data_IF_824414815075
#
_entry.id   IF_824414815075
#
_cell.length_a   1.000
_cell.length_b   1.000
_cell.length_c   1.000
_cell.angle_alpha   90.00
_cell.angle_beta   90.00
_cell.angle_gamma   90.00
#
_symmetry.space_group_name_H-M   'P 1'
#
loop_
_entity.id
_entity.type
_entity.pdbx_description
1 polymer ?
#
# COMPACT_ATOMS: atom_id res chain seq x y z
N UNK A 1 1.25 9.38 4.14
CA UNK A 1 -0.09 8.61 5.16
C UNK A 1 -0.44 9.50 5.73
N UNK A 2 -2.00 10.28 5.19
CA UNK A 2 -2.99 10.97 5.24
C UNK A 2 -4.03 9.61 4.71
N UNK A 3 -4.27 9.05 5.30
CA UNK A 3 -5.71 8.01 5.15
C UNK A 3 -6.37 8.23 6.53
N UNK A 4 -6.70 8.72 6.73
CA UNK A 4 -8.04 8.73 7.50
C UNK A 4 -9.08 7.82 7.20
N UNK A 5 -8.74 6.76 7.06
CA UNK A 5 -9.60 5.42 6.78
C UNK A 5 -10.71 6.39 7.39
N UNK A 6 -11.46 7.07 6.60
CA UNK A 6 -13.60 6.84 6.91
C UNK A 6 -13.44 5.35 6.52
N UNK A 7 -13.63 4.62 7.63
CA UNK A 7 -14.81 3.24 7.12
C UNK A 7 -15.91 3.57 6.75
N UNK A 8 -15.80 3.14 5.31
CA UNK A 8 -17.37 3.66 5.08
C UNK A 8 -18.46 2.45 5.60
N UNK A 9 -18.01 1.72 6.44
CA UNK A 9 -18.97 0.55 7.15
C UNK A 9 -18.92 2.09 8.48
N UNK A 10 -20.30 2.21 8.70
CA UNK A 10 -20.47 3.31 9.83
C UNK A 10 -20.35 2.95 11.40
N UNK A 11 -18.94 1.72 11.58
CA UNK A 11 -18.12 1.66 12.84
C UNK A 11 -18.48 2.45 14.23
N UNK A 12 -18.68 4.37 13.86
CA UNK A 12 -18.70 4.76 14.57
C UNK A 12 -19.77 5.18 15.21
N UNK A 13 -21.08 4.73 14.47
CA UNK A 13 -22.17 4.50 14.77
C UNK A 13 -22.69 3.01 15.64
N UNK A 14 -21.79 2.40 15.96
CA UNK A 14 -22.18 1.11 16.54
C UNK A 14 -21.90 1.38 18.08
N UNK A 15 -22.53 1.30 18.87
CA UNK A 15 -22.86 1.49 20.13
C UNK A 15 -21.18 0.41 20.83
N UNK A 16 -20.81 1.11 22.34
CA UNK A 16 -19.49 0.82 22.70
C UNK A 16 -19.87 -0.42 23.38
N UNK A 17 -18.85 -1.33 23.13
CA UNK A 17 -18.57 -2.96 23.71
C UNK A 17 -18.62 -2.34 25.06
N UNK A 18 -19.03 -2.90 26.28
CA UNK A 18 -19.52 -3.08 27.59
C UNK A 18 -18.32 -3.01 28.34
N UNK A 19 -17.33 -3.58 27.46
CA UNK A 19 -16.11 -3.75 28.08
C UNK A 19 -14.48 -3.87 27.79
N UNK A 20 -13.92 -3.11 29.13
CA UNK A 20 -12.54 -2.75 28.39
C UNK A 20 -11.83 -3.84 28.02
N UNK A 21 -11.21 -3.58 26.84
CA UNK A 21 -10.67 -4.40 25.70
C UNK A 21 -9.00 -4.21 25.99
N UNK A 22 -8.56 -5.26 26.53
CA UNK A 22 -6.97 -4.91 26.97
C UNK A 22 -6.35 -5.70 25.72
N UNK A 23 -5.71 -4.92 25.98
CA UNK A 23 -4.00 -5.53 24.28
C UNK A 23 -3.78 -7.09 24.13
N UNK A 24 -4.50 -8.12 25.50
CA UNK A 24 -3.68 -9.36 25.26
C UNK A 24 -5.26 -10.04 24.57
N UNK A 25 -6.14 -9.55 24.88
CA UNK A 25 -7.66 -9.80 24.63
C UNK A 25 -7.88 -9.54 22.97
N UNK A 26 -7.53 -8.75 22.48
CA UNK A 26 -7.70 -7.86 21.30
C UNK A 26 -6.41 -9.55 20.17
N UNK A 27 -4.99 -9.31 21.22
CA UNK A 27 -4.51 -9.97 20.30
C UNK A 27 -4.95 -11.70 20.32
N UNK A 28 -5.58 -12.04 21.40
CA UNK A 28 -6.22 -13.81 21.16
C UNK A 28 -7.25 -13.60 20.19
N UNK A 29 -8.15 -12.60 20.23
CA UNK A 29 -9.31 -12.46 19.00
C UNK A 29 -8.64 -12.36 17.71
N UNK A 30 -8.01 -11.25 17.21
CA UNK A 30 -7.32 -11.40 15.81
C UNK A 30 -6.43 -12.02 15.34
N UNK A 31 -5.64 -12.21 16.20
CA UNK A 31 -4.44 -13.06 15.57
C UNK A 31 -4.82 -14.16 15.01
N UNK A 32 -5.76 -14.98 14.62
CA UNK A 32 -6.13 -15.97 13.73
C UNK A 32 -6.62 -15.35 12.48
N UNK A 33 -7.13 -14.35 12.57
CA UNK A 33 -7.57 -13.91 11.02
C UNK A 33 -5.66 -13.91 10.12
N UNK A 34 -4.39 -13.44 10.68
CA UNK A 34 -3.31 -13.00 10.47
C UNK A 34 -3.04 -14.28 10.31
N UNK A 35 -2.90 -15.52 10.09
CA UNK A 35 -2.28 -16.71 9.65
C UNK A 35 -3.21 -17.41 8.53
N UNK A 36 -2.47 -18.33 7.81
CA UNK A 36 -3.09 -18.99 6.75
C UNK A 36 -4.02 -20.35 7.33
N UNK A 37 -3.31 -20.80 8.53
CA UNK A 37 -4.56 -22.03 8.84
C UNK A 37 -5.51 -21.81 9.68
N UNK A 38 -5.40 -20.22 10.63
CA UNK A 38 -6.73 -19.77 10.93
C UNK A 38 -7.54 -19.45 10.01
N UNK A 39 -7.31 -18.76 8.91
CA UNK A 39 -7.81 -18.29 7.73
C UNK A 39 -8.72 -18.94 7.17
N UNK A 40 -8.21 -20.24 6.92
CA UNK A 40 -8.41 -21.81 6.23
C UNK A 40 -9.55 -22.52 7.35
N UNK A 41 -9.56 -22.20 8.40
CA UNK A 41 -10.46 -22.82 9.85
C UNK A 41 -11.72 -22.26 9.16
N UNK A 42 -11.60 -21.07 9.34
CA UNK A 42 -12.94 -19.85 8.84
C UNK A 42 -13.59 -20.25 8.00
N UNK A 43 -12.42 -20.29 7.12
CA UNK A 43 -13.40 -20.17 5.90
C UNK A 43 -14.04 -21.35 5.35
N UNK A 44 -13.92 -22.59 6.37
CA UNK A 44 -14.44 -23.73 5.81
C UNK A 44 -15.55 -23.81 6.73
N UNK A 45 -15.56 -23.30 8.20
CA UNK A 45 -16.79 -23.07 8.69
C UNK A 45 -17.92 -22.00 8.49
N UNK A 46 -17.32 -21.12 7.31
CA UNK A 46 -18.28 -20.21 6.99
C UNK A 46 -18.74 -19.87 5.51
N UNK A 47 -17.85 -21.09 4.96
CA UNK A 47 -18.49 -21.01 3.14
C UNK A 47 -18.41 -21.95 3.04
N UNK A 48 -20.52 -22.17 2.65
CA UNK A 48 -20.47 -23.59 1.82
C UNK A 48 -19.81 -24.39 1.00
N UNK A 49 -19.34 -23.64 0.01
CA UNK A 49 -18.48 -24.08 -1.25
C UNK A 49 -16.90 -25.35 -0.38
N UNK A 50 -16.69 -24.78 0.82
CA UNK A 50 -15.75 -25.60 1.84
C UNK A 50 -16.23 -26.42 2.45
N UNK A 51 -17.49 -26.36 2.87
CA UNK A 51 -18.08 -26.60 4.03
C UNK A 51 -18.15 -28.30 3.71
N UNK A 52 -18.74 -27.91 2.35
CA UNK A 52 -19.47 -29.97 1.82
C UNK A 52 -17.97 -30.71 1.16
N UNK A 53 -16.62 -29.89 1.19
CA UNK A 53 -15.28 -31.08 0.48
C UNK A 53 -15.59 -30.85 -1.07
N UNK A 54 -16.73 -30.32 -1.75
CA UNK A 54 -16.37 -30.16 -3.21
C UNK A 54 -15.58 -29.57 -3.69
N UNK A 55 -14.68 -28.49 -2.92
CA UNK A 55 -14.01 -27.58 -3.12
C UNK A 55 -12.66 -27.86 -1.92
N UNK A 56 -11.01 -28.18 -2.63
CA UNK A 56 -10.35 -28.47 -1.42
C UNK A 56 -9.59 -27.77 -1.53
N UNK A 57 -9.72 -26.28 -0.64
CA UNK A 57 -8.42 -25.30 -0.44
C UNK A 57 -6.78 -26.09 -0.22
N UNK A 58 -6.33 -26.18 -1.67
CA UNK A 58 -4.45 -26.45 -1.66
C UNK A 58 -3.52 -25.24 -1.05
N UNK A 59 -4.28 -23.84 -1.22
CA UNK A 59 -2.92 -23.23 -1.13
C UNK A 59 -4.04 -21.78 0.00
N UNK A 60 -3.58 -20.84 1.04
CA UNK A 60 -3.70 -19.32 1.25
C UNK A 60 -2.86 -18.51 1.35
N UNK A 61 -3.10 -17.84 0.74
CA UNK A 61 -2.24 -16.53 0.96
C UNK A 61 -2.46 -15.65 1.61
N UNK A 62 -2.16 -15.07 2.75
CA UNK A 62 -2.32 -13.50 3.21
C UNK A 62 -1.96 -12.29 1.82
N UNK A 63 -3.02 -11.43 1.44
CA UNK A 63 -2.61 -10.75 0.22
C UNK A 63 -2.77 -8.87 1.27
N UNK A 64 -3.04 -8.57 2.47
CA UNK A 64 -3.16 -7.99 3.23
C UNK A 64 -3.47 -8.23 4.36
N UNK A 65 -3.30 -7.25 5.72
CA UNK A 65 -3.74 -7.57 6.68
C UNK A 65 -3.31 -6.27 7.48
N UNK A 66 -4.48 -5.26 8.23
CA UNK A 66 -4.21 -4.09 8.58
C UNK A 66 -5.36 -3.83 9.84
N UNK A 67 -4.96 -3.89 11.02
CA UNK A 67 -5.28 -3.84 12.78
C UNK A 67 -5.61 -2.18 12.75
N UNK A 68 -6.70 -2.12 13.09
CA UNK A 68 -7.38 -0.77 13.56
C UNK A 68 -7.66 -0.53 15.04
N UNK A 69 -6.37 0.73 15.78
CA UNK A 69 -6.92 0.15 17.05
C UNK A 69 -6.69 2.28 17.34
N UNK A 70 -7.46 2.56 19.05
CA UNK A 70 -7.20 3.48 18.96
C UNK A 70 -7.07 3.79 20.04
N UNK A 71 -6.25 5.32 20.50
CA UNK A 71 -4.90 5.61 21.27
C UNK A 71 -5.86 5.88 22.58
N UNK A 72 -7.51 6.24 23.17
CA UNK A 72 -8.68 6.57 23.89
C UNK A 72 -8.56 5.43 24.35
N UNK A 73 -8.59 5.05 25.99
CA UNK A 73 -9.15 3.48 26.22
C UNK A 73 -10.37 3.42 25.92
N UNK A 74 -11.69 4.34 26.19
CA UNK A 74 -12.47 4.19 26.11
C UNK A 74 -13.08 3.49 24.75
N UNK A 75 -12.09 3.87 23.29
CA UNK A 75 -12.75 3.19 22.28
C UNK A 75 -11.50 2.27 21.98
N UNK A 76 -10.53 1.72 22.73
CA UNK A 76 -10.13 0.57 22.39
C UNK A 76 -11.10 -0.44 21.80
N UNK A 77 -12.18 -0.59 22.01
CA UNK A 77 -13.61 -1.74 21.68
C UNK A 77 -13.61 -1.53 20.49
N UNK A 78 -13.68 -0.55 19.74
CA UNK A 78 -14.18 -0.35 18.89
C UNK A 78 -12.75 -0.96 17.53
N UNK A 79 -11.93 -1.26 18.15
CA UNK A 79 -10.81 -1.91 17.33
C UNK A 79 -11.30 -2.72 16.08
N UNK A 80 -10.90 -3.14 15.25
CA UNK A 80 -11.15 -3.74 14.16
C UNK A 80 -9.55 -4.22 13.24
N UNK A 81 -9.73 -5.25 13.22
CA UNK A 81 -9.05 -6.24 11.99
C UNK A 81 -9.40 -6.45 10.22
N UNK A 82 -8.91 -5.87 9.59
CA UNK A 82 -8.96 -6.06 8.39
C UNK A 82 -7.82 -6.92 7.84
N UNK A 83 -8.81 -8.14 6.94
CA UNK A 83 -7.51 -9.41 6.49
C UNK A 83 -7.76 -9.69 5.23
N UNK A 84 -7.18 -9.79 4.10
CA UNK A 84 -7.64 -10.08 3.13
C UNK A 84 -6.85 -11.51 2.51
N UNK A 85 -7.18 -12.56 1.87
CA UNK A 85 -6.73 -14.23 1.70
C UNK A 85 -6.93 -14.08 -0.30
N UNK A 86 -6.36 -14.94 -0.97
CA UNK A 86 -6.21 -15.42 -1.85
C UNK A 86 -5.93 -17.15 -1.54
N UNK A 87 -7.42 -17.66 -1.94
CA UNK A 87 -7.38 -19.26 -2.42
C UNK A 87 -7.26 -19.71 -3.06
N UNK A 88 -6.37 -20.93 -3.14
CA UNK A 88 -5.91 -21.92 -4.21
C UNK A 88 -7.14 -23.12 -4.36
N UNK A 89 -7.59 -23.31 -4.97
CA UNK A 89 -8.73 -24.56 -4.90
C UNK A 89 -9.00 -25.57 -5.53
N UNK A 90 -8.92 -26.29 -5.52
CA UNK A 90 -9.21 -27.85 -6.74
C UNK A 90 -10.66 -28.50 -6.76
N UNK A 91 -11.35 -28.27 -7.57
CA UNK A 91 -12.91 -29.48 -7.71
C UNK A 91 -12.73 -31.14 -7.91
N UNK A 92 -12.61 -31.69 -6.79
CA UNK A 92 -12.08 -33.03 -6.87
C UNK A 92 -10.86 -33.58 -6.95
N UNK A 93 -10.41 -34.55 -6.93
CA UNK A 93 -9.13 -34.91 -7.25
C UNK A 93 -8.02 -34.64 -8.54
N UNK A 94 -9.16 -34.56 -9.39
CA UNK A 94 -8.79 -33.80 -10.87
C UNK A 94 -9.28 -32.76 -11.30
N UNK A 95 -9.50 -31.72 -10.63
CA UNK A 95 -10.49 -30.91 -11.00
C UNK A 95 -9.01 -29.43 -11.42
N UNK A 96 -9.36 -28.74 -12.15
CA UNK A 96 -8.42 -27.46 -12.37
C UNK A 96 -8.32 -26.32 -11.26
N UNK A 97 -7.29 -25.90 -11.04
CA UNK A 97 -7.43 -24.95 -9.45
C UNK A 97 -7.35 -23.82 -10.45
N UNK A 98 -8.29 -23.41 -9.07
CA UNK A 98 -9.46 -22.10 -9.36
C UNK A 98 -8.68 -21.11 -8.42
N UNK A 99 -8.52 -19.70 -8.58
CA UNK A 99 -8.41 -18.76 -7.37
C UNK A 99 -9.60 -18.05 -6.62
N UNK A 100 -9.53 -17.33 -6.04
CA UNK A 100 -10.76 -17.05 -4.92
C UNK A 100 -10.27 -15.50 -4.09
N UNK A 101 -10.71 -14.55 -3.96
CA UNK A 101 -10.07 -13.86 -3.22
C UNK A 101 -11.25 -13.26 -2.13
N UNK A 102 -11.19 -13.45 -0.76
CA UNK A 102 -11.53 -12.76 0.21
C UNK A 102 -11.30 -12.02 1.21
N UNK A 103 -12.09 -10.99 1.53
CA UNK A 103 -12.10 -9.54 2.31
C UNK A 103 -13.05 -9.88 3.59
N UNK A 104 -12.03 -9.92 4.87
CA UNK A 104 -12.63 -10.65 6.12
C UNK A 104 -12.28 -9.13 7.15
N UNK A 105 -13.27 -8.33 7.40
CA UNK A 105 -13.44 -7.56 9.00
C UNK A 105 -14.33 -8.40 10.31
N UNK A 106 -12.72 -8.35 10.73
CA UNK A 106 -12.72 -8.60 12.68
C UNK A 106 -13.28 -7.64 13.14
N UNK A 107 -14.39 -8.08 14.04
CA UNK A 107 -14.78 -6.96 15.39
C UNK A 107 -14.64 -7.00 16.76
N UNK A 108 -14.48 -5.92 17.70
CA UNK A 108 -14.19 -7.10 19.28
C UNK A 108 -16.14 -6.70 19.92
N UNK A 109 -16.21 -7.40 20.71
CA UNK A 109 -17.72 -7.42 21.93
C UNK A 109 -18.92 -7.95 20.85
N UNK A 110 -19.14 -8.03 19.78
CA UNK A 110 -20.21 -8.69 19.33
C UNK A 110 -20.45 -7.40 18.44
N UNK A 111 -19.73 -6.57 17.82
CA UNK A 111 -20.16 -5.58 16.90
C UNK A 111 -20.40 -5.28 15.70
N UNK A 112 -19.79 -6.58 14.72
CA UNK A 112 -20.29 -7.26 13.90
C UNK A 112 -21.96 -7.37 13.61
N UNK A 113 -22.64 -7.45 14.55
CA UNK A 113 -23.82 -8.21 14.60
C UNK A 113 -24.51 -6.66 13.59
N UNK A 114 -24.43 -5.88 14.72
CA UNK A 114 -25.48 -3.92 14.37
C UNK A 114 -24.36 -3.34 12.97
N UNK A 115 -23.49 -3.65 12.53
CA UNK A 115 -22.58 -3.81 11.37
C UNK A 115 -23.36 -4.37 10.12
N UNK A 116 -23.21 -5.13 10.65
CA UNK A 116 -23.68 -6.31 9.44
C UNK A 116 -25.38 -6.22 8.97
N UNK A 117 -26.24 -5.39 10.28
CA UNK A 117 -27.62 -5.21 10.31
C UNK A 117 -27.88 -4.05 8.88
N UNK A 118 -26.54 -2.67 9.60
CA UNK A 118 -26.56 -1.95 8.91
C UNK A 118 -26.14 -1.89 7.24
N UNK A 119 -25.62 -3.03 6.60
CA UNK A 119 -25.18 -2.96 5.58
C UNK A 119 -26.33 -2.75 4.48
N UNK A 120 -26.03 -2.30 3.29
CA UNK A 120 -27.03 -2.14 2.60
C UNK A 120 -27.02 -3.07 1.05
N UNK A 121 -27.75 -3.61 0.32
CA UNK A 121 -27.74 -4.41 -0.67
C UNK A 121 -26.69 -3.72 -1.88
N UNK A 122 -26.96 -2.40 -2.04
CA UNK A 122 -26.00 -1.25 -2.39
C UNK A 122 -26.82 -2.13 -4.09
N UNK A 123 -27.49 -2.41 -4.44
CA UNK A 123 -28.21 -2.20 -5.77
C UNK A 123 -27.98 -3.93 -6.51
N UNK A 124 -27.50 -5.04 -5.18
CA UNK A 124 -27.80 -6.40 -5.25
C UNK A 124 -28.84 -6.79 -4.62
N UNK A 125 -29.89 -7.76 -5.60
CA UNK A 125 -30.68 -8.97 -5.36
C UNK A 125 -30.37 -9.46 -3.99
N UNK A 126 -30.97 -9.42 -3.19
CA UNK A 126 -31.33 -10.65 -1.71
C UNK A 126 -30.48 -11.51 -2.15
N UNK A 127 -30.29 -12.80 -2.97
CA UNK A 127 -29.62 -13.27 -3.72
C UNK A 127 -28.04 -13.58 -3.41
N UNK A 128 -27.91 -12.08 -4.54
CA UNK A 128 -26.44 -11.70 -4.88
C UNK A 128 -25.81 -11.37 -3.69
N UNK A 129 -26.68 -10.86 -2.70
CA UNK A 129 -26.23 -10.35 -1.24
C UNK A 129 -26.05 -11.45 -0.51
N UNK A 130 -26.58 -12.68 -0.12
CA UNK A 130 -26.26 -13.74 0.60
C UNK A 130 -25.37 -14.22 -0.07
N UNK A 131 -25.04 -14.66 -1.44
CA UNK A 131 -23.38 -14.53 -1.51
C UNK A 131 -22.44 -13.90 -1.99
N UNK A 132 -22.88 -12.45 -1.94
CA UNK A 132 -21.70 -11.85 -2.05
C UNK A 132 -21.22 -11.60 -0.07
N UNK A 133 -22.19 -11.60 0.77
CA UNK A 133 -21.44 -11.29 2.41
C UNK A 133 -21.82 -12.48 2.36
N UNK A 134 -21.06 -12.65 4.14
CA UNK A 134 -21.73 -13.68 5.04
C UNK A 134 -21.34 -13.20 6.96
N UNK A 135 -22.36 -13.28 7.56
CA UNK A 135 -21.75 -12.56 9.02
C UNK A 135 -22.20 -14.29 9.66
N UNK A 136 -20.75 -13.89 10.37
CA UNK A 136 -19.91 -14.79 11.52
C UNK A 136 -20.39 -14.25 13.06
N UNK A 137 -21.62 -14.71 13.35
CA UNK A 137 -21.28 -13.83 14.57
C UNK A 137 -20.84 -14.59 15.86
N UNK A 138 -20.43 -15.57 16.10
CA UNK A 138 -19.36 -16.22 16.44
C UNK A 138 -17.93 -15.97 16.88
N UNK A 139 -17.20 -15.53 15.71
CA UNK A 139 -15.99 -14.75 15.74
C UNK A 139 -15.99 -13.29 15.42
N UNK A 140 -17.09 -12.85 15.72
CA UNK A 140 -17.37 -11.48 15.29
C UNK A 140 -17.09 -10.66 14.48
N UNK A 141 -17.62 -11.07 12.86
CA UNK A 141 -16.66 -11.46 11.81
C UNK A 141 -17.80 -10.93 10.55
N UNK A 142 -17.48 -10.00 9.25
CA UNK A 142 -17.79 -9.82 8.24
C UNK A 142 -16.87 -10.20 7.22
N UNK A 143 -17.61 -11.33 6.44
CA UNK A 143 -16.39 -11.63 5.01
C UNK A 143 -17.63 -11.54 3.95
N UNK A 144 -16.36 -10.91 3.19
CA UNK A 144 -16.95 -10.23 1.69
C UNK A 144 -15.80 -11.05 0.52
N UNK A 145 -17.12 -11.60 -0.28
CA UNK A 145 -15.94 -12.72 -1.77
C UNK A 145 -15.80 -11.36 -3.01
N UNK A 146 -14.56 -11.54 -3.01
CA UNK A 146 -13.88 -10.68 -4.17
C UNK A 146 -15.10 -11.10 -5.27
N UNK A 147 -15.54 -10.35 -5.92
CA UNK A 147 -15.12 -8.49 -6.18
C UNK A 147 -15.96 -7.68 -5.25
N UNK A 148 -16.92 -8.26 -4.67
CA UNK A 148 -17.58 -7.70 -3.64
C UNK A 148 -17.38 -6.95 -2.91
N UNK A 149 -17.47 -5.29 -2.04
CA UNK A 149 -16.39 -4.99 -1.34
C UNK A 149 -17.69 -3.54 -0.88
N UNK A 150 -17.30 -3.43 0.19
CA UNK A 150 -18.08 -2.40 0.61
C UNK A 150 -17.64 -0.64 0.20
N UNK A 151 -16.61 -0.53 0.05
CA UNK A 151 -15.96 0.84 -0.24
C UNK A 151 -15.95 0.81 -1.76
N UNK A 152 -15.57 -0.36 -2.38
CA UNK A 152 -15.11 -0.56 -3.75
C UNK A 152 -16.38 -1.00 -4.28
N UNK A 153 -17.29 -0.15 -4.24
CA UNK A 153 -18.94 -1.52 -5.55
C UNK A 153 -18.92 -1.26 -7.17
N UNK A 154 -17.60 -0.63 -7.31
CA UNK A 154 -17.52 -0.51 -8.97
C UNK A 154 -16.61 -1.89 -9.43
N UNK A 155 -16.36 -2.37 -8.36
CA UNK A 155 -14.86 -3.48 -8.69
C UNK A 155 -15.65 -4.61 -9.07
N UNK A 156 -16.90 -4.28 -9.40
CA UNK A 156 -17.89 -5.76 -10.59
C UNK A 156 -17.17 -5.54 -11.92
N UNK A 157 -16.91 -4.28 -12.23
CA UNK A 157 -17.24 -3.73 -13.81
C UNK A 157 -15.60 -4.21 -14.22
N UNK A 158 -14.64 -3.94 -13.08
CA UNK A 158 -13.33 -4.12 -13.66
C UNK A 158 -12.62 -5.50 -13.96
N UNK A 159 -13.35 -6.82 -13.21
CA UNK A 159 -13.13 -7.61 -13.35
C UNK A 159 -13.92 -8.56 -14.55
N UNK A 160 -15.12 -7.82 -15.02
CA UNK A 160 -15.63 -8.35 -16.09
C UNK A 160 -15.20 -7.95 -17.38
N UNK A 161 -14.40 -8.54 -18.65
CA UNK A 161 -13.44 -8.26 -19.42
C UNK A 161 -15.14 -7.52 -20.59
N UNK A 162 -15.99 -7.80 -20.65
CA UNK A 162 -16.79 -7.12 -21.50
C UNK A 162 -17.28 -5.79 -20.87
N UNK A 163 -17.59 -5.63 -19.88
CA UNK A 163 -18.05 -4.46 -19.18
C UNK A 163 -17.11 -3.78 -18.95
N UNK A 164 -15.75 -3.49 -18.68
CA UNK A 164 -14.31 -2.79 -18.60
C UNK A 164 -14.37 -2.28 -20.03
N UNK A 165 -14.96 -2.96 -21.45
CA UNK A 165 -14.21 -2.31 -22.44
C UNK A 165 -15.30 -0.66 -22.52
N UNK A 166 -16.27 -0.62 -21.51
CA UNK A 166 -16.74 0.92 -21.74
C UNK A 166 -16.51 1.91 -20.98
N UNK A 167 -15.26 1.26 -20.41
CA UNK A 167 -14.28 2.73 -19.21
C UNK A 167 -13.42 2.76 -19.74
N UNK A 168 -12.97 2.15 -20.66
CA UNK A 168 -11.43 1.99 -21.48
C UNK A 168 -10.73 3.82 -21.63
N UNK A 169 -10.05 3.91 -21.18
CA UNK A 169 -9.64 5.86 -21.52
C UNK A 169 -9.51 6.16 -22.83
N UNK A 170 -10.15 5.66 -23.81
CA UNK A 170 -10.03 5.88 -25.53
C UNK A 170 -9.62 7.27 -26.16
N UNK A 171 -9.44 8.49 -25.29
CA UNK A 171 -8.42 9.47 -25.50
C UNK A 171 -7.13 9.24 -25.56
N UNK A 172 -6.77 8.85 -24.45
CA UNK A 172 -5.24 8.20 -24.34
C UNK A 172 -5.46 6.66 -25.07
N UNK A 173 -6.10 5.75 -25.03
CA UNK A 173 -5.37 4.40 -26.20
C UNK A 173 -5.15 4.85 -27.58
N UNK A 174 -5.88 6.50 -28.06
CA UNK A 174 -5.41 6.78 -29.12
C UNK A 174 -4.06 7.44 -29.63
N UNK A 175 -3.92 7.78 -28.22
CA UNK A 175 -2.35 8.37 -28.02
C UNK A 175 -1.18 7.64 -28.07
N UNK A 176 -1.64 6.13 -27.76
CA UNK A 176 -0.91 5.01 -27.74
C UNK A 176 -0.64 4.17 -29.34
N UNK A 177 -1.98 4.96 -30.14
CA UNK A 177 -2.08 4.43 -31.24
C UNK A 177 -2.83 3.58 -31.26
N UNK A 178 -4.05 2.98 -30.74
CA UNK A 178 -5.06 2.23 -30.42
C UNK A 178 -6.14 3.26 -30.88
N UNK A 179 -6.55 2.94 -32.33
CA UNK A 179 -7.48 3.73 -32.76
C UNK A 179 -9.02 3.35 -32.71
N UNK A 180 -9.69 2.44 -31.83
CA UNK A 180 -10.86 1.60 -32.15
C UNK A 180 -11.06 1.35 -30.35
N UNK A 181 -12.22 0.38 -30.26
CA UNK A 181 -12.15 -0.30 -29.16
C UNK A 181 -11.39 -1.32 -28.76
N UNK A 182 -10.35 -1.66 -27.84
CA UNK A 182 -9.85 -2.84 -27.81
C UNK A 182 -10.08 -3.66 -27.30
N UNK A 183 -10.22 -4.98 -27.34
CA UNK A 183 -10.56 -6.40 -26.93
C UNK A 183 -10.37 -6.40 -25.88
N UNK A 184 -10.06 -6.83 -24.50
CA UNK A 184 -9.93 -7.08 -23.01
C UNK A 184 -9.79 -8.53 -22.93
N UNK A 185 -8.77 -9.14 -23.18
CA UNK A 185 -8.39 -10.36 -23.55
C UNK A 185 -7.82 -11.18 -21.93
N UNK A 186 -7.96 -10.60 -21.01
CA UNK A 186 -7.39 -10.98 -19.97
C UNK A 186 -7.76 -9.45 -18.73
N UNK A 187 -7.59 -10.15 -17.20
CA UNK A 187 -7.56 -9.58 -16.34
C UNK A 187 -6.80 -9.98 -15.33
N UNK A 188 -6.19 -9.41 -14.62
CA UNK A 188 -5.53 -9.83 -13.39
C UNK A 188 -5.09 -8.93 -12.56
N UNK A 189 -5.91 -9.03 -10.82
CA UNK A 189 -5.70 -8.15 -9.86
C UNK A 189 -4.18 -8.18 -9.55
N UNK A 190 -4.08 -6.99 -9.40
CA UNK A 190 -2.27 -6.83 -9.21
C UNK A 190 -2.11 -6.66 -7.88
N UNK A 191 -3.26 -6.14 -7.29
CA UNK A 191 -3.02 -5.39 -5.62
C UNK A 191 -4.23 -5.42 -5.23
N UNK A 192 -4.57 -5.81 -4.26
CA UNK A 192 -5.93 -4.80 -3.49
C UNK A 192 -5.75 -4.88 -2.23
N UNK A 193 -5.94 -3.83 -1.51
CA UNK A 193 -6.35 -3.05 -0.68
C UNK A 193 -7.93 -3.46 -0.23
N UNK A 194 -8.40 -3.89 1.14
CA UNK A 194 -9.62 -4.01 0.92
C UNK A 194 -10.15 -2.14 1.25
N UNK A 195 -11.39 -1.96 0.74
CA UNK A 195 -11.91 -1.13 1.39
C UNK A 195 -11.06 0.86 0.83
N UNK A 196 -10.47 0.36 0.15
CA UNK A 196 -8.84 1.08 0.06
C UNK A 196 -8.70 1.79 -1.56
N UNK A 197 -8.80 0.36 -2.13
CA UNK A 197 -7.95 0.28 -3.56
C UNK A 197 -7.41 -0.94 -3.91
N UNK A 198 -8.08 -0.88 -5.27
CA UNK A 198 -7.46 -1.94 -5.96
C UNK A 198 -6.70 -1.64 -7.52
N UNK A 199 -5.54 -2.56 -8.07
CA UNK A 199 -4.70 -2.67 -9.22
C UNK A 199 -4.88 -3.96 -10.14
N UNK A 200 -5.42 -3.58 -11.34
CA UNK A 200 -5.70 -4.40 -11.81
C UNK A 200 -4.72 -4.41 -12.84
N UNK A 201 -4.51 -5.01 -13.78
CA UNK A 201 -3.73 -5.24 -15.03
C UNK A 201 -4.04 -6.25 -16.39
N UNK A 202 -4.57 -5.03 -17.63
CA UNK A 202 -5.43 -5.56 -18.39
C UNK A 202 -4.44 -5.83 -19.98
N UNK A 203 -4.90 -7.26 -20.22
CA UNK A 203 -4.09 -7.49 -21.58
C UNK A 203 -5.02 -6.84 -23.00
N UNK A 204 -5.05 -5.75 -23.29
CA UNK A 204 -5.18 -5.25 -24.80
C UNK A 204 -5.05 -6.32 -25.65
N UNK A 205 -6.13 -6.19 -27.03
CA UNK A 205 -6.00 -7.03 -28.16
C UNK A 205 -6.38 -5.94 -29.28
N UNK A 206 -5.56 -5.24 -30.07
CA UNK A 206 -5.95 -4.15 -31.27
C UNK A 206 -6.09 -4.79 -32.32
N UNK A 207 -7.09 -5.12 -32.81
CA UNK A 207 -7.29 -5.82 -34.10
C UNK A 207 -7.24 -4.87 -34.96
N UNK A 208 -6.95 -3.87 -34.96
CA UNK A 208 -6.50 -3.04 -36.37
C UNK A 208 -4.86 -3.38 -36.47
N UNK A 209 -4.57 -3.17 -35.48
CA UNK A 209 -2.76 -3.54 -35.86
C UNK A 209 -2.08 -5.00 -36.08
N UNK A 210 -3.44 -5.61 -34.87
CA UNK A 210 -3.05 -7.52 -35.06
C UNK A 210 -1.34 -7.03 -33.77
N UNK A 211 -2.16 -6.72 -32.21
CA UNK A 211 -1.32 -6.39 -31.70
C UNK A 211 -1.65 -6.70 -30.37
N UNK A 212 -0.94 -7.04 -29.07
CA UNK A 212 -1.69 -6.62 -27.69
C UNK A 212 -0.70 -5.39 -26.94
N UNK A 213 -1.36 -5.03 -26.37
CA UNK A 213 -0.55 -4.09 -25.39
C UNK A 213 -1.45 -4.67 -23.87
N UNK A 214 -0.40 -3.83 -23.22
CA UNK A 214 -0.51 -3.79 -21.27
C UNK A 214 -0.74 -2.40 -20.70
N UNK A 215 -2.35 -2.93 -19.93
CA UNK A 215 -3.07 -1.19 -19.43
C UNK A 215 -3.11 -1.77 -17.80
N UNK A 216 -2.95 -0.94 -17.31
CA UNK A 216 -2.89 -0.79 -15.53
C UNK A 216 -4.46 0.12 -15.28
N UNK A 217 -5.26 -0.37 -14.58
CA UNK A 217 -6.41 0.02 -13.64
C UNK A 217 -5.86 0.73 -12.29
N UNK A 218 -6.03 1.84 -11.74
CA UNK A 218 -5.63 2.17 -10.11
C UNK A 218 -6.70 2.66 -9.90
N UNK A 219 -8.14 1.65 -8.81
CA UNK A 219 -9.25 2.06 -8.58
C UNK A 219 -9.41 2.35 -7.00
N UNK A 220 -10.00 3.49 -6.74
CA UNK A 220 -9.83 4.15 -5.49
C UNK A 220 -11.70 4.23 -5.08
N UNK A 221 -11.70 4.00 -3.25
CA UNK A 221 -12.50 4.07 -2.87
C UNK A 221 -13.23 5.76 -3.47
N UNK A 222 -12.60 6.24 -3.46
CA UNK A 222 -13.36 8.13 -3.63
C UNK A 222 -12.92 8.80 -5.18
N UNK A 223 -13.01 9.84 -5.09
CA UNK A 223 -12.65 10.81 -6.14
C UNK A 223 -11.20 10.98 -6.12
N UNK A 224 -10.30 11.00 -5.80
CA UNK A 224 -8.99 10.76 -5.47
C UNK A 224 -7.97 10.75 -6.49
N UNK A 225 -8.60 10.07 -7.49
CA UNK A 225 -7.80 9.25 -8.43
C UNK A 225 -7.72 10.41 -9.42
N UNK A 226 -9.01 11.56 -9.76
CA UNK A 226 -8.38 12.66 -10.65
C UNK A 226 -7.02 13.03 -10.44
N UNK A 227 -7.11 13.69 -8.72
CA UNK A 227 -5.58 14.52 -8.93
C UNK A 227 -4.68 13.39 -9.00
N UNK A 228 -4.88 12.23 -8.70
CA UNK A 228 -3.69 11.40 -9.23
C UNK A 228 -2.90 11.28 -10.47
N UNK A 229 -4.20 11.48 -11.45
CA UNK A 229 -4.11 11.31 -13.21
C UNK A 229 -3.24 12.88 -13.51
N UNK A 230 -3.94 13.64 -12.57
CA UNK A 230 -3.27 15.11 -13.07
C UNK A 230 -2.03 15.37 -12.83
N UNK A 231 -1.50 14.80 -11.78
CA UNK A 231 0.21 14.46 -11.00
C UNK A 231 0.91 14.32 -12.30
N UNK A 232 0.27 12.54 -12.53
CA UNK A 232 0.71 11.64 -13.33
C UNK A 232 1.01 12.56 -14.88
N UNK A 233 -0.05 13.48 -15.54
CA UNK A 233 0.11 13.98 -16.38
C UNK A 233 1.48 15.21 -16.54
N UNK A 234 1.18 15.43 -15.34
CA UNK A 234 2.39 16.95 -15.33
C UNK A 234 3.74 16.14 -15.29
N UNK A 235 3.99 14.77 -14.84
CA UNK A 235 5.30 14.13 -14.47
C UNK A 235 5.63 13.44 -16.21
N UNK A 236 4.53 13.14 -16.64
CA UNK A 236 4.69 12.74 -18.26
C UNK A 236 5.01 13.71 -19.01
N UNK A 237 4.32 14.89 -19.43
CA UNK A 237 4.89 15.72 -20.00
C UNK A 237 6.10 16.47 -19.59
N UNK A 238 6.68 16.46 -18.71
CA UNK A 238 8.00 17.04 -18.16
C UNK A 238 9.04 15.67 -18.52
N UNK A 239 8.55 15.05 -18.80
CA UNK A 239 9.21 13.59 -19.05
C UNK A 239 9.94 13.45 -20.58
N UNK A 240 8.63 13.89 -21.20
CA UNK A 240 9.26 14.24 -22.35
C UNK A 240 9.85 15.25 -23.30
N UNK A 241 9.14 16.51 -21.96
CA UNK A 241 10.19 17.45 -22.45
C UNK A 241 11.89 17.55 -22.26
N UNK A 242 12.24 16.76 -21.81
CA UNK A 242 13.61 16.40 -20.71
C UNK A 242 14.21 15.13 -20.66
N UNK A 243 14.69 14.74 -21.52
CA UNK A 243 15.30 12.80 -21.14
C UNK A 243 15.69 13.39 -20.32
N UNK A 244 16.38 13.74 -19.24
CA UNK A 244 16.94 13.57 -17.87
C UNK A 244 16.02 13.46 -16.41
N UNK A 245 14.70 13.93 -17.27
CA UNK A 245 13.65 14.40 -15.98
C UNK A 245 13.56 12.64 -15.50
N UNK A 246 12.55 12.75 -14.82
CA UNK A 246 11.93 11.56 -13.98
C UNK A 246 11.01 10.77 -14.90
N UNK A 247 11.13 9.60 -15.55
CA UNK A 247 11.21 8.91 -16.48
C UNK A 247 9.36 7.93 -15.63
N UNK A 248 8.31 8.31 -16.00
CA UNK A 248 7.13 7.37 -15.52
C UNK A 248 6.29 6.91 -16.86
N UNK A 249 5.35 5.47 -16.47
CA UNK A 249 4.30 5.28 -17.28
C UNK A 249 3.53 5.87 -17.82
N UNK A 250 2.89 6.11 -19.07
CA UNK A 250 2.16 7.26 -19.46
C UNK A 250 0.78 7.29 -18.93
N UNK A 251 0.35 7.88 -18.68
CA UNK A 251 -1.30 8.55 -17.97
C UNK A 251 -2.10 8.50 -19.06
N UNK A 252 -2.87 7.33 -19.56
CA UNK A 252 -4.19 7.34 -20.44
C UNK A 252 -5.41 8.40 -20.21
N UNK A 253 -5.34 8.33 -19.07
CA UNK A 253 -6.94 9.18 -18.81
C UNK A 253 -7.52 8.42 -16.78
N UNK A 254 -8.63 9.19 -16.62
CA UNK A 254 -9.20 8.70 -15.34
C UNK A 254 -10.73 9.01 -15.83
N UNK A 255 -11.21 7.84 -15.12
CA UNK A 255 -12.94 7.19 -15.63
C UNK A 255 -13.33 7.39 -14.22
N UNK A 256 -14.30 8.76 -14.05
CA UNK A 256 -14.88 8.91 -12.85
C UNK A 256 -16.06 8.13 -12.44
N UNK A 257 -16.66 7.02 -13.10
CA UNK A 257 -17.88 5.94 -13.21
C UNK A 257 -17.37 5.26 -11.74
N UNK A 258 -16.08 4.77 -11.86
CA UNK A 258 -15.37 3.54 -11.55
C UNK A 258 -14.03 4.01 -10.88
N UNK A 259 -14.01 5.70 -10.42
CA UNK A 259 -12.66 5.77 -9.64
C UNK A 259 -11.56 5.39 -9.94
N UNK A 260 -11.41 5.27 -11.73
CA UNK A 260 -10.43 4.70 -11.86
C UNK A 260 -9.12 5.63 -12.67
N UNK A 261 -7.90 5.51 -12.66
CA UNK A 261 -6.75 5.84 -12.97
C UNK A 261 -6.15 5.12 -13.66
N UNK A 262 -5.78 5.10 -15.25
CA UNK A 262 -5.30 4.54 -16.40
C UNK A 262 -4.02 4.66 -16.59
N UNK A 263 -2.87 3.90 -16.75
CA UNK A 263 -1.74 4.27 -17.41
C UNK A 263 -1.30 3.14 -18.10
N UNK A 264 -0.57 3.21 -18.84
CA UNK A 264 -0.11 2.27 -20.10
C UNK A 264 1.39 0.98 -19.20
N UNK A 265 1.21 0.05 -19.82
CA UNK A 265 1.74 -1.01 -19.11
C UNK A 265 3.38 -0.49 -19.95
N UNK A 266 4.64 -0.63 -18.95
CA UNK A 266 5.81 -0.57 -19.39
C UNK A 266 6.94 -1.56 -19.49
N UNK A 267 7.49 -2.19 -20.33
CA UNK A 267 8.85 -3.12 -20.22
C UNK A 267 9.33 -2.95 -19.01
N UNK A 268 9.75 -3.46 -18.33
CA UNK A 268 11.08 -3.38 -17.04
C UNK A 268 10.72 -4.04 -16.20
N UNK A 269 11.92 -4.91 -15.62
CA UNK A 269 12.28 -5.50 -14.34
C UNK A 269 12.64 -4.61 -12.61
N UNK A 270 11.43 -4.94 -11.77
CA UNK A 270 11.89 -4.54 -10.24
C UNK A 270 13.00 -4.22 -10.03
N UNK A 271 13.70 -3.11 -9.96
CA UNK A 271 15.23 -2.43 -9.25
C UNK A 271 15.62 -3.75 -8.71
N UNK A 272 15.43 -4.04 -7.83
CA UNK A 272 15.31 -4.50 -6.68
C UNK A 272 16.05 -6.20 -6.79
N UNK A 273 15.61 -6.40 -7.89
CA UNK A 273 15.63 -7.88 -8.85
C UNK A 273 16.99 -8.25 -9.84
N UNK A 274 17.60 -6.78 -10.12
CA UNK A 274 18.84 -6.74 -11.40
C UNK A 274 19.99 -5.74 -10.55
N UNK A 275 19.63 -5.74 -9.52
CA UNK A 275 20.70 -4.59 -8.72
C UNK A 275 21.63 -5.63 -8.21
N UNK A 276 23.02 -5.45 -8.49
CA UNK A 276 23.89 -6.35 -7.63
C UNK A 276 25.66 -5.02 -7.64
N UNK A 277 26.27 -6.06 -7.21
CA UNK A 277 28.10 -4.95 -6.79
C UNK A 277 28.25 -4.72 -8.22
N UNK A 278 27.90 -5.29 -9.50
CA UNK A 278 28.70 -4.52 -10.75
C UNK A 278 27.68 -3.30 -11.35
N UNK A 279 26.62 -3.48 -11.03
CA UNK A 279 25.40 -2.32 -11.76
C UNK A 279 24.93 -1.02 -10.46
N UNK A 280 24.94 -1.77 -9.54
CA UNK A 280 24.75 -0.48 -8.23
C UNK A 280 24.81 0.96 -8.23
N UNK A 281 26.28 0.79 -9.13
CA UNK A 281 26.37 2.84 -9.12
C UNK A 281 25.82 3.28 -10.06
N UNK A 282 25.64 2.70 -11.15
CA UNK A 282 24.76 3.05 -12.66
C UNK A 282 23.63 3.26 -12.27
N UNK A 283 22.60 2.41 -11.50
CA UNK A 283 21.79 2.61 -11.27
C UNK A 283 21.39 3.31 -10.40
N UNK A 284 22.08 3.84 -8.94
CA UNK A 284 21.84 5.00 -7.98
C UNK A 284 22.37 6.40 -8.19
N UNK A 285 22.99 6.69 -9.78
CA UNK A 285 23.40 7.57 -10.36
C UNK A 285 21.86 7.60 -11.12
N UNK A 286 21.15 7.29 -11.59
CA UNK A 286 19.70 7.37 -12.39
C UNK A 286 18.84 7.38 -11.37
N UNK A 287 18.57 6.65 -10.30
CA UNK A 287 18.10 7.25 -9.18
C UNK A 287 17.89 8.34 -8.53
N UNK A 288 19.06 8.48 -8.49
CA UNK A 288 19.65 10.29 -8.14
C UNK A 288 19.09 11.15 -8.87
N UNK A 289 19.31 11.10 -9.90
CA UNK A 289 18.84 12.11 -10.98
C UNK A 289 17.61 12.04 -11.06
N UNK A 290 16.71 11.40 -11.09
CA UNK A 290 15.15 10.83 -11.33
C UNK A 290 14.20 11.30 -10.21
N UNK A 291 14.92 11.24 -9.06
CA UNK A 291 14.35 11.71 -7.69
C UNK A 291 14.98 13.42 -7.31
N UNK A 292 15.81 13.92 -7.62
CA UNK A 292 15.91 15.52 -8.14
C UNK A 292 15.52 15.88 -8.86
N UNK A 293 14.93 15.51 -9.94
CA UNK A 293 14.06 15.64 -10.84
C UNK A 293 12.76 16.08 -10.50
N UNK A 294 12.02 14.96 -9.51
CA UNK A 294 10.91 15.12 -8.96
C UNK A 294 11.17 16.42 -7.82
N UNK A 295 12.10 16.39 -6.91
CA UNK A 295 12.29 17.44 -5.82
C UNK A 295 12.77 18.72 -6.68
N UNK A 296 12.98 18.91 -7.35
CA UNK A 296 13.11 19.84 -8.43
C UNK A 296 11.75 20.40 -8.88
N UNK A 297 10.88 19.51 -8.98
CA UNK A 297 9.56 20.11 -9.74
C UNK A 297 8.47 20.83 -9.19
N UNK A 298 7.87 21.91 -9.90
CA UNK A 298 7.06 22.89 -9.49
C UNK A 298 5.43 22.40 -9.73
N UNK A 299 4.93 21.04 -8.84
CA UNK A 299 3.48 20.17 -9.15
C UNK A 299 2.96 21.10 -7.92
N UNK A 300 1.98 21.93 -8.26
CA UNK A 300 1.08 22.42 -7.62
C UNK A 300 0.39 21.63 -7.19
N UNK A 301 -0.39 22.36 -5.80
CA UNK A 301 -1.41 21.68 -5.12
C UNK A 301 -1.15 20.31 -4.19
N UNK A 302 -0.25 20.48 -3.43
CA UNK A 302 0.33 19.36 -2.84
C UNK A 302 0.09 20.05 -1.40
N UNK A 303 0.03 19.06 -0.65
CA UNK A 303 -0.50 19.18 0.87
C UNK A 303 1.25 18.73 1.69
N UNK A 304 1.21 20.14 2.22
CA UNK A 304 2.87 19.95 2.92
C UNK A 304 2.82 19.54 4.26
N UNK A 305 3.95 19.03 4.54
CA UNK A 305 4.21 18.25 5.74
C UNK A 305 5.86 18.52 6.48
N UNK A 306 5.50 19.33 7.48
CA UNK A 306 7.12 19.96 8.21
C UNK A 306 7.42 18.76 9.18
N UNK A 307 8.34 18.64 9.95
CA UNK A 307 9.21 18.18 10.96
C UNK A 307 8.34 17.86 12.07
N UNK A 308 7.90 19.20 12.36
CA UNK A 308 6.82 19.08 13.56
C UNK A 308 5.18 18.13 13.55
N UNK A 309 4.89 18.37 12.58
CA UNK A 309 3.85 17.65 12.06
C UNK A 309 4.60 15.93 12.07
N UNK A 310 5.19 15.35 11.64
CA UNK A 310 6.23 13.94 11.84
C UNK A 310 6.15 13.90 13.27
N UNK A 311 6.73 14.61 14.01
CA UNK A 311 7.11 14.54 15.45
C UNK A 311 5.22 14.12 16.10
N UNK A 312 4.34 14.98 15.94
CA UNK A 312 3.25 15.01 16.29
C UNK A 312 2.43 12.66 15.58
N UNK A 313 2.82 13.12 14.65
CA UNK A 313 2.37 11.68 14.55
C UNK A 313 3.23 10.39 14.89
N UNK A 314 4.21 10.44 14.52
CA UNK A 314 5.14 9.62 15.25
C UNK A 314 5.03 9.27 16.85
N UNK A 315 4.82 10.33 17.74
CA UNK A 315 4.36 9.97 19.33
C UNK A 315 3.00 9.45 19.04
N UNK A 316 1.97 9.46 18.35
CA UNK A 316 1.15 8.80 17.99
C UNK A 316 1.20 7.47 17.89
N UNK A 317 2.04 6.84 17.14
CA UNK A 317 2.60 5.51 16.73
C UNK A 317 3.88 5.10 17.66
N UNK A 318 4.18 5.91 18.67
CA UNK A 318 5.10 5.29 19.94
C UNK A 318 4.43 4.96 20.99
N UNK A 319 3.05 5.43 21.25
CA UNK A 319 2.07 5.07 22.32
C UNK A 319 1.54 3.98 21.61
N UNK A 320 1.37 3.52 20.98
CA UNK A 320 0.33 2.35 20.30
C UNK A 320 1.49 1.26 20.31
N UNK A 321 2.67 1.32 19.98
CA UNK A 321 3.78 0.38 20.19
C UNK A 321 3.99 -0.06 21.61
N UNK A 322 3.95 1.09 22.83
CA UNK A 322 4.17 0.81 24.04
C UNK A 322 3.03 0.60 24.73
N UNK A 323 1.94 0.85 23.93
CA UNK A 323 0.83 -0.39 24.65
C UNK A 323 0.62 -1.63 24.35
N UNK A 324 1.45 -2.17 23.06
CA UNK A 324 1.81 -2.76 22.70
C UNK A 324 2.91 -3.94 22.85
N UNK A 325 4.13 -3.86 23.47
CA UNK A 325 4.50 -4.15 24.16
C UNK A 325 5.44 -3.23 25.11
N UNK A 326 4.99 -3.28 26.60
CA UNK A 326 4.58 -2.29 27.74
C UNK A 326 6.22 -2.49 28.28
N UNK A 327 7.05 -3.83 28.16
CA UNK A 327 8.59 -4.07 28.32
C UNK A 327 9.29 -3.72 27.37
N UNK A 328 9.13 -2.52 26.37
CA UNK A 328 10.36 -1.71 25.99
C UNK A 328 9.70 -0.37 25.70
N UNK A 329 8.33 -0.18 26.58
CA UNK A 329 8.08 1.62 26.83
C UNK A 329 8.87 2.35 26.90
N UNK A 330 10.09 2.26 27.91
CA UNK A 330 11.41 3.15 28.41
C UNK A 330 12.14 3.06 26.93
N UNK A 331 12.26 2.07 26.08
CA UNK A 331 13.18 2.36 24.73
C UNK A 331 12.49 3.10 23.64
N UNK A 332 11.46 2.74 23.75
CA UNK A 332 10.04 3.53 22.60
C UNK A 332 10.24 5.00 22.95
N UNK A 333 10.08 5.02 24.51
CA UNK A 333 9.80 6.47 24.36
C UNK A 333 11.65 7.48 24.66
N UNK A 334 12.55 6.42 24.45
CA UNK A 334 14.05 7.38 24.47
C UNK A 334 13.82 7.63 22.92
N UNK A 335 13.64 7.01 22.09
CA UNK A 335 13.65 7.46 20.89
C UNK A 335 12.46 8.57 20.04
N UNK A 336 11.43 8.68 20.57
CA UNK A 336 10.60 9.96 20.92
C UNK A 336 11.14 10.97 21.14
N UNK A 337 11.73 10.73 22.21
CA UNK A 337 13.25 12.24 22.95
C UNK A 337 13.70 12.12 22.15
N UNK A 338 14.68 11.34 21.85
CA UNK A 338 15.53 11.53 21.02
C UNK A 338 15.42 12.34 19.77
N UNK A 339 14.15 12.31 18.81
CA UNK A 339 13.76 12.23 18.20
C UNK A 339 13.32 13.86 17.71
N UNK A 340 12.47 14.42 18.72
CA UNK A 340 12.03 15.79 19.24
C UNK A 340 13.34 16.48 19.46
N UNK A 341 14.62 15.68 20.46
CA UNK A 341 15.54 16.71 20.71
C UNK A 341 16.62 17.03 19.40
N UNK A 342 16.85 16.13 18.48
CA UNK A 342 17.54 16.18 17.49
C UNK A 342 16.53 16.49 15.91
N UNK A 343 15.23 17.00 16.12
CA UNK A 343 14.61 17.32 14.84
C UNK A 343 15.18 18.68 13.94
N UNK A 344 15.75 18.49 12.76
CA UNK A 344 15.94 19.46 12.34
C UNK A 344 15.50 20.88 12.42
N UNK A 345 16.50 21.93 12.31
CA UNK A 345 16.31 23.20 12.36
C UNK A 345 16.01 23.84 11.57
N UNK A 346 15.11 24.82 11.11
CA UNK A 346 15.12 25.78 9.86
C UNK A 346 16.00 25.98 9.28
N UNK A 347 16.44 25.67 8.27
CA UNK A 347 17.60 25.75 7.61
C UNK A 347 17.62 26.68 6.01
N UNK A 348 18.50 26.50 4.65
CA UNK A 348 18.42 26.87 3.28
C UNK A 348 17.79 25.21 2.90
N UNK A 349 17.56 24.31 3.70
CA UNK A 349 17.15 22.94 2.74
C UNK A 349 15.30 23.11 2.21
N UNK A 350 15.49 23.33 0.77
CA UNK A 350 13.74 23.53 0.52
C UNK A 350 13.19 22.53 1.13
N UNK A 351 11.89 23.02 1.01
CA UNK A 351 10.70 22.02 1.42
C UNK A 351 10.29 21.89 0.21
N UNK A 352 10.14 20.78 -0.72
CA UNK A 352 9.92 20.67 -2.12
C UNK A 352 8.81 19.16 -2.17
N UNK A 353 8.56 19.39 -3.09
CA UNK A 353 7.95 17.79 -3.70
C UNK A 353 8.53 16.67 -3.71
N UNK A 354 8.04 15.86 -2.27
CA UNK A 354 8.45 14.69 -2.29
C UNK A 354 7.48 13.26 -2.53
N UNK A 355 8.09 12.24 -3.24
CA UNK A 355 7.25 11.13 -3.63
C UNK A 355 6.83 10.45 -1.84
N UNK A 356 7.45 10.94 -0.67
CA UNK A 356 6.59 10.28 0.13
C UNK A 356 7.11 8.71 0.81
N UNK A 357 6.72 8.16 -0.14
CA UNK A 357 6.93 6.38 0.33
C UNK A 357 7.80 5.81 -0.95
N UNK A 358 8.77 6.57 -1.02
CA UNK A 358 10.13 6.10 -2.21
C UNK A 358 10.45 5.06 -1.46
N UNK A 359 10.45 3.96 -1.95
CA UNK A 359 11.26 2.26 -1.63
C UNK A 359 11.80 1.80 -3.07
N UNK A 360 12.75 0.96 -3.21
CA UNK A 360 12.94 -0.01 -4.18
C UNK A 360 12.37 -0.42 -5.26
N UNK A 361 11.21 -0.91 -4.92
CA UNK A 361 9.70 -1.64 -4.95
C UNK A 361 9.15 -0.61 -6.05
N UNK A 362 9.32 0.85 -5.98
CA UNK A 362 8.92 1.65 -6.61
C UNK A 362 9.58 1.90 -7.90
N UNK A 363 10.51 1.32 -8.02
CA UNK A 363 11.62 1.42 -9.56
C UNK A 363 11.75 0.08 -10.55
N UNK A 364 11.16 0.43 -11.62
CA UNK A 364 11.32 -0.71 -12.74
C UNK A 364 13.17 -0.28 -13.64
N UNK A 365 13.69 -1.25 -14.42
CA UNK A 365 14.88 -1.24 -14.79
C UNK A 365 14.38 -1.62 -15.85
N UNK A 366 14.36 -0.85 -17.43
CA UNK A 366 13.87 -1.18 -18.53
C UNK A 366 15.32 -0.37 -19.91
N UNK A 367 15.56 -1.22 -20.55
CA UNK A 367 17.13 -0.58 -21.15
C UNK A 367 18.11 0.15 -20.80
N UNK A 368 18.36 -0.15 -20.08
CA UNK A 368 19.66 1.25 -19.23
C UNK A 368 18.89 2.03 -18.58
N UNK A 369 17.42 2.55 -18.37
CA UNK A 369 16.49 3.24 -17.58
C UNK A 369 15.89 2.93 -16.24
N UNK A 370 15.45 3.96 -15.86
CA UNK A 370 14.10 4.04 -14.42
C UNK A 370 12.92 4.28 -14.99
N UNK A 371 11.73 3.89 -14.11
CA UNK A 371 10.91 4.28 -14.60
C UNK A 371 10.02 4.12 -12.88
N UNK A 372 10.31 5.42 -12.68
CA UNK A 372 9.12 5.79 -11.28
C UNK A 372 7.84 5.72 -11.29
N UNK A 373 7.49 4.86 -10.09
CA UNK A 373 6.11 3.67 -10.13
C UNK A 373 5.71 4.60 -8.83
N UNK A 374 4.01 4.39 -8.55
CA UNK A 374 2.92 4.75 -7.38
C UNK A 374 3.26 6.26 -6.66
N UNK A 375 2.95 7.58 -7.72
CA UNK A 375 3.01 8.70 -7.39
C UNK A 375 1.79 9.29 -6.38
N UNK A 376 1.37 8.11 -5.49
CA UNK A 376 -0.24 8.67 -4.73
C UNK A 376 0.35 9.55 -3.96
N UNK A 377 1.07 9.53 -2.96
CA UNK A 377 1.53 10.06 -1.46
C UNK A 377 2.08 11.61 -1.60
N UNK A 378 2.49 11.71 -3.06
CA UNK A 378 2.94 13.36 -3.04
C UNK A 378 2.64 14.05 -2.31
N UNK A 379 3.65 14.88 -0.83
CA UNK A 379 3.38 16.31 -0.55
C UNK A 379 4.35 16.74 -0.69
N UNK A 380 4.72 17.99 -0.33
CA UNK A 380 5.74 18.63 0.03
C UNK A 380 6.72 18.41 1.34
N UNK A 381 7.88 18.42 1.17
CA UNK A 381 8.17 17.97 2.70
C UNK A 381 9.99 18.33 2.52
N UNK A 382 10.43 17.44 3.42
CA UNK A 382 12.03 17.60 3.31
C UNK A 382 12.95 16.11 2.67
N UNK A 383 13.43 16.58 1.25
CA UNK A 383 13.75 15.93 0.56
C UNK A 383 14.91 14.40 0.94
N UNK A 384 15.06 14.70 2.35
CA UNK A 384 16.39 13.70 2.66
C UNK A 384 15.35 12.75 2.84
N UNK A 385 13.70 12.82 3.28
CA UNK A 385 12.75 11.81 3.56
C UNK A 385 12.85 10.57 3.05
N UNK A 386 13.28 10.78 1.29
CA UNK A 386 13.05 9.76 0.23
C UNK A 386 13.96 8.86 0.54
N UNK A 387 15.50 9.71 0.26
CA UNK A 387 16.28 9.40 0.43
C UNK A 387 16.48 8.06 1.67
N UNK A 388 15.95 8.60 2.76
CA UNK A 388 16.09 7.91 4.21
C UNK A 388 14.98 6.88 4.15
N UNK A 389 13.91 6.66 3.55
CA UNK A 389 12.86 6.05 3.61
C UNK A 389 12.92 4.81 2.67
N UNK A 390 14.46 5.44 1.26
CA UNK A 390 14.59 3.93 0.34
C UNK A 390 16.02 3.30 1.10
N UNK A 391 16.84 3.72 2.09
CA UNK A 391 18.16 3.86 3.17
C UNK A 391 16.82 2.61 3.75
N UNK A 392 16.29 3.19 4.60
CA UNK A 392 15.94 2.38 5.61
C UNK A 392 15.07 1.09 4.85
N UNK A 393 14.40 1.59 3.84
CA UNK A 393 13.96 0.15 3.46
C UNK A 393 14.54 -0.96 2.75
N UNK A 394 15.95 -0.64 1.89
CA UNK A 394 16.99 -2.09 1.71
C UNK A 394 17.34 -2.70 2.71
N UNK A 395 17.43 -2.11 4.33
CA UNK A 395 17.77 -2.75 5.49
C UNK A 395 16.70 -4.23 5.72
N UNK A 396 15.49 -4.07 5.18
CA UNK A 396 14.57 -5.15 5.58
C UNK A 396 14.40 -5.84 4.46
N UNK A 397 15.13 -5.76 2.90
CA UNK A 397 15.20 -6.66 2.01
C UNK A 397 16.37 -7.71 2.25
N UNK A 398 16.38 -8.55 1.33
CA UNK A 398 17.37 -10.31 1.45
C UNK A 398 18.33 -9.88 0.41
N UNK A 399 19.50 -8.84 1.09
CA UNK A 399 20.61 -8.33 0.78
C UNK A 399 21.27 -7.89 1.45
N UNK A 400 22.75 -8.66 1.02
CA UNK A 400 24.03 -8.36 1.41
C UNK A 400 24.26 -6.81 2.20
N UNK A 401 24.88 -6.89 3.62
CA UNK A 401 24.60 -5.54 4.32
C UNK A 401 25.33 -4.59 3.42
N UNK A 402 27.20 -5.33 3.50
CA UNK A 402 27.89 -4.20 3.07
C UNK A 402 27.12 -3.67 1.20
N UNK A 403 26.76 -4.83 0.93
CA UNK A 403 25.73 -3.89 -0.84
C UNK A 403 24.96 -2.93 -0.16
N UNK A 404 24.21 -2.79 0.96
CA UNK A 404 23.88 -2.23 1.42
C UNK A 404 23.82 -0.92 1.61
N UNK A 405 25.20 -1.16 2.44
CA UNK A 405 25.70 0.22 3.12
C UNK A 405 26.16 0.83 1.58
N UNK A 406 26.91 0.31 0.69
CA UNK A 406 27.58 0.60 -0.89
C UNK A 406 26.11 1.56 -1.67
N UNK A 407 25.07 0.53 -1.93
CA UNK A 407 23.92 1.23 -2.17
C UNK A 407 23.57 2.81 -1.94
N UNK A 408 23.22 2.72 -0.50
CA UNK A 408 22.79 3.60 0.39
C UNK A 408 23.74 5.48 0.64
N UNK A 409 25.34 4.61 0.43
CA UNK A 409 26.22 5.79 0.74
C UNK A 409 26.87 6.14 -1.08
N UNK A 410 26.17 5.17 -1.87
CA UNK A 410 26.28 5.55 -3.61
C UNK A 410 25.28 6.85 -3.69
N UNK A 411 23.74 6.28 -3.40
CA UNK A 411 22.69 6.99 -3.67
C UNK A 411 22.94 8.72 -3.46
N UNK A 412 23.41 8.48 -1.87
CA UNK A 412 23.40 9.50 -0.93
C UNK A 412 24.30 11.00 -1.66
N UNK A 413 25.56 10.21 -2.42
CA UNK A 413 26.48 10.72 -2.90
C UNK A 413 26.25 11.52 -4.23
N UNK A 414 25.32 10.41 -5.43
CA UNK A 414 24.91 10.80 -6.54
C UNK A 414 23.92 12.04 -5.97
N UNK A 415 22.85 11.62 -5.15
CA UNK A 415 22.10 12.45 -4.89
C UNK A 415 22.67 14.10 -5.00
N UNK A 416 23.49 14.06 -4.01
CA UNK A 416 24.15 15.54 -3.25
C UNK A 416 24.80 16.43 -4.99
N UNK A 417 24.94 15.57 -5.72
CA UNK A 417 25.80 16.02 -6.58
C UNK A 417 24.79 16.54 -8.08
N UNK A 418 23.50 16.07 -8.02
CA UNK A 418 21.88 16.78 -8.31
C UNK A 418 21.34 17.80 -8.35
N UNK A 419 21.91 18.04 -7.09
CA UNK A 419 21.29 19.63 -6.04
C UNK A 419 21.94 20.76 -5.61
N UNK A 420 21.06 21.61 -5.39
CA UNK A 420 22.20 22.75 -4.87
C UNK A 420 22.26 23.36 -3.35
N UNK A 421 21.00 22.59 -2.87
CA UNK A 421 20.95 22.17 -1.39
C UNK A 421 21.86 21.45 -0.58
N UNK A 422 22.20 21.87 0.61
CA UNK A 422 23.05 20.54 1.20
C UNK A 422 22.35 19.66 1.87
N UNK A 423 22.91 18.48 1.83
CA UNK A 423 22.60 17.52 2.04
C UNK A 423 23.35 17.27 3.49
N UNK A 424 22.77 17.19 4.51
CA UNK A 424 23.33 16.80 5.70
C UNK A 424 23.22 15.66 6.44
N UNK A 425 24.16 14.80 6.45
CA UNK A 425 24.30 13.68 7.54
C UNK A 425 23.38 13.41 8.12
N UNK A 426 23.22 14.29 9.58
CA UNK A 426 22.72 14.36 10.45
C UNK A 426 21.33 14.44 10.50
N UNK A 427 20.68 15.49 9.15
CA UNK A 427 19.23 15.33 9.03
C UNK A 427 18.79 14.22 8.37
N UNK A 428 19.63 13.67 7.46
CA UNK A 428 19.46 12.21 7.04
C UNK A 428 18.97 11.27 7.57
N UNK A 429 20.05 10.90 8.79
CA UNK A 429 19.94 10.09 9.97
C UNK A 429 19.02 10.29 10.60
N UNK A 430 18.30 11.52 11.00
CA UNK A 430 17.38 12.05 11.93
C UNK A 430 16.03 11.15 10.76
N UNK A 431 15.91 11.31 9.44
CA UNK A 431 14.72 10.38 8.82
C UNK A 431 15.05 9.33 8.82
N UNK A 432 16.51 8.89 8.76
CA UNK A 432 16.10 7.70 8.56
C UNK A 432 15.50 6.94 10.07
N UNK A 433 15.63 7.12 10.99
CA UNK A 433 15.44 6.79 12.54
C UNK A 433 13.71 7.35 12.23
N UNK A 434 13.19 8.03 12.16
CA UNK A 434 11.83 8.83 11.64
C UNK A 434 11.37 7.04 11.15
N UNK A 435 12.05 6.62 9.79
CA UNK A 435 11.76 5.74 8.62
C UNK A 435 11.44 4.57 9.54
N UNK A 436 12.41 4.34 10.02
CA UNK A 436 12.60 2.93 10.91
C UNK A 436 11.21 2.54 11.99
N UNK A 437 10.40 3.90 12.62
CA UNK A 437 9.38 3.91 13.53
C UNK A 437 8.70 3.71 12.55
N UNK A 438 8.56 4.41 11.54
CA UNK A 438 7.38 3.77 10.42
C UNK A 438 7.20 2.69 10.31
N UNK A 439 8.61 1.74 9.97
CA UNK A 439 8.44 0.43 9.76
C UNK A 439 8.31 -0.94 10.63
N UNK A 440 8.77 -0.30 12.10
CA UNK A 440 7.75 -0.81 13.08
C UNK A 440 6.21 -1.05 13.04
N UNK A 441 5.80 0.05 12.67
CA UNK A 441 4.48 1.02 13.19
C UNK A 441 3.70 0.11 12.26
N UNK A 442 4.19 0.02 11.04
CA UNK A 442 3.86 -0.67 9.65
C UNK A 442 3.75 -2.19 9.98
N UNK A 443 4.37 -2.96 10.71
CA UNK A 443 4.81 -4.38 11.45
C UNK A 443 3.66 -4.65 12.19
N UNK A 444 3.08 -3.45 12.99
CA UNK A 444 2.29 -3.63 14.03
C UNK A 444 0.87 -3.59 13.13
N UNK A 445 0.93 -2.99 12.53
CA UNK A 445 -0.69 -2.59 11.98
C UNK A 445 -0.99 -3.91 11.27
N UNK A 446 0.31 -4.76 10.62
CA UNK A 446 0.17 -5.81 9.45
C UNK A 446 -0.34 -7.03 11.00
N UNK A 447 -0.15 -6.86 12.07
CA UNK A 447 -0.26 -7.95 12.70
C UNK A 447 -0.73 -9.59 12.72
N UNK A 448 1.13 -9.43 12.30
CA UNK A 448 1.25 -11.19 11.53
C UNK A 448 1.80 -11.79 12.97
N UNK A 449 1.78 -12.96 13.34
CA UNK A 449 2.57 -13.80 13.76
C UNK A 449 3.64 -13.21 14.14
N UNK A 450 3.79 -13.09 15.40
CA UNK A 450 5.71 -12.34 15.75
C UNK A 450 5.94 -11.50 15.34
N UNK A 451 4.51 -9.99 14.95
CA UNK A 451 5.40 -8.84 14.45
C UNK A 451 6.09 -8.24 16.07
N UNK A 452 5.71 -8.79 17.19
CA UNK A 452 6.43 -8.13 18.12
C UNK A 452 7.97 -7.78 18.53
N UNK A 453 8.70 -9.72 17.94
CA UNK A 453 9.66 -9.52 17.99
C UNK A 453 10.70 -8.61 16.24
N UNK A 454 10.07 -8.38 15.20
CA UNK A 454 10.06 -7.77 14.35
C UNK A 454 9.96 -5.70 14.75
N UNK A 455 9.29 -5.90 15.61
CA UNK A 455 8.86 -4.59 16.06
C UNK A 455 10.02 -3.98 16.92
N UNK A 456 10.38 -4.71 18.06
CA UNK A 456 11.43 -4.78 18.65
C UNK A 456 12.75 -4.66 18.29
N UNK A 457 12.76 -5.56 17.25
CA UNK A 457 14.55 -5.49 16.70
C UNK A 457 14.41 -4.20 15.52
N UNK A 458 13.68 -3.70 15.33
CA UNK A 458 13.69 -2.20 14.09
C UNK A 458 13.91 -1.13 15.05
N UNK A 459 13.01 -1.15 16.34
CA UNK A 459 13.50 -0.17 17.34
C UNK A 459 14.76 -0.15 17.51
N UNK A 460 15.07 -0.99 18.43
CA UNK A 460 16.56 -1.37 18.65
C UNK A 460 17.52 -0.63 17.03
N UNK A 461 17.13 -1.00 16.36
CA UNK A 461 18.01 -0.52 14.89
C UNK A 461 17.54 1.22 14.63
N UNK A 462 16.66 1.48 15.41
CA UNK A 462 16.20 2.75 14.94
C UNK A 462 17.06 3.64 16.27
N UNK A 463 17.12 3.19 17.40
CA UNK A 463 17.66 3.51 18.36
C UNK A 463 19.81 3.53 18.45
N UNK A 464 19.98 2.65 17.63
CA UNK A 464 21.09 2.59 17.40
C UNK A 464 21.43 3.83 15.78
N UNK A 465 20.36 3.60 14.79
CA UNK A 465 20.83 4.47 14.21
C UNK A 465 21.13 3.50 12.88
N UNK A 466 21.52 4.15 11.63
CA UNK A 466 22.20 3.20 10.14
C UNK A 466 23.71 3.59 10.27
N UNK A 467 24.18 3.00 9.72
CA UNK A 467 25.65 3.48 9.53
C UNK A 467 25.60 4.13 7.84
N UNK A 468 25.56 5.20 8.12
CA UNK A 468 25.25 5.95 6.52
C UNK A 468 27.11 6.25 5.86
#
# INVERSE_FOLDING_TARGET
MMSTTHSSLNIDQVSQPSVATDWATMRRTFQRFTTPIGAVQILRSCVPEFSTGTHEISDCVILDAKLKTYLKPASKGKSTLSACYRLTMREGSAGQASQRIFYAKAFLGGSSREVFRLLTPSGMSDMEFRYAVTHMPEYDLILWRFPHDPALPHLRHLVDLVAIEQHLPSEGLRQIGIQGTPQVLAQQVVNYRPEIRCTNRYTLYDATQDRTDELFGKTFCDSQGQTLYERLQFFWDRSLADPAAMGIAQPLGYSPEINTVWQHGVPGTPLLQVLDTSNYKHYMAAVAQGLSSLHTSNVAGLAAHSPEDHLVEIRKKLTKLSDALPQHSDMISAIGDTLTRTAPAPSAVPFCPIHWDFHIDQLLAAEGTLIFCDLDELIVGDPLQDLANFAADLHFRHMDKELVQLITAEFYRQYQKCVTWEVSVERLAWHIRLQLVNKAYRHYLRFAPGFEEIVEQTIRLAQRGLAL
#
